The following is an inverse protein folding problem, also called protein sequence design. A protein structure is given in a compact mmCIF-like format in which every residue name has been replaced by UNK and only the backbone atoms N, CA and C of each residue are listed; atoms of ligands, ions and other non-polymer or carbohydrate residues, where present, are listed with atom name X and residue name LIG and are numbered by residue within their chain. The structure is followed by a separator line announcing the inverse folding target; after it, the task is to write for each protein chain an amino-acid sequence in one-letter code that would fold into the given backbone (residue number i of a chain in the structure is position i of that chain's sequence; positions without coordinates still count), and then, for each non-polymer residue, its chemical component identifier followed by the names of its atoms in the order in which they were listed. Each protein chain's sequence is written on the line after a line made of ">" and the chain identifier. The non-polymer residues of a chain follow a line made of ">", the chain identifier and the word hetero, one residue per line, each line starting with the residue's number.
data_IF_112321275342
#
_entry.id   IF_112321275342
#
_cell.length_a   1.000
_cell.length_b   1.000
_cell.length_c   1.000
_cell.angle_alpha   90.00
_cell.angle_beta   90.00
_cell.angle_gamma   90.00
#
_symmetry.space_group_name_H-M   'P 1'
#
loop_
_entity.id
_entity.type
_entity.pdbx_description
1 polymer ?
#
# COMPACT_ATOMS: atom_id res chain seq x y z
N UNK A 1 1.03 10.03 9.90
CA UNK A 1 0.74 8.85 10.51
C UNK A 1 0.91 8.44 11.84
N UNK A 2 0.41 7.84 12.74
CA UNK A 2 1.20 7.39 13.84
C UNK A 2 2.85 6.02 13.46
N UNK A 3 3.46 5.58 13.96
CA UNK A 3 4.17 4.91 13.96
C UNK A 3 3.71 3.30 13.71
N UNK A 4 4.01 2.86 13.10
CA UNK A 4 3.02 1.21 12.50
C UNK A 4 4.11 0.29 12.38
N UNK A 5 3.95 -1.03 12.08
CA UNK A 5 4.89 -1.75 11.98
C UNK A 5 4.04 -3.08 11.35
N UNK A 6 3.93 -2.72 9.48
CA UNK A 6 3.37 -3.68 8.80
C UNK A 6 4.07 -4.80 8.90
N UNK A 7 3.46 -6.24 8.92
CA UNK A 7 3.48 -7.33 9.06
C UNK A 7 3.05 -7.90 7.83
N UNK A 8 3.31 -7.90 6.24
CA UNK A 8 2.52 -8.88 5.38
C UNK A 8 2.71 -9.80 4.79
N UNK A 9 1.10 -10.46 4.65
CA UNK A 9 1.24 -11.91 4.79
C UNK A 9 0.76 -12.68 3.85
N UNK A 10 0.07 -11.91 2.67
CA UNK A 10 0.40 -12.02 1.27
C UNK A 10 -0.24 -10.99 0.13
N UNK A 11 0.68 -11.17 -1.07
CA UNK A 11 -0.22 -10.48 -2.02
C UNK A 11 -0.11 -10.97 -2.72
N UNK A 12 -0.94 -10.18 -4.37
CA UNK A 12 -1.19 -10.93 -5.35
C UNK A 12 -1.20 -9.59 -6.05
N UNK A 13 -0.82 -9.74 -7.86
CA UNK A 13 -0.77 -8.75 -8.28
C UNK A 13 -0.98 -9.34 -9.92
N UNK A 14 -1.87 -8.73 -10.49
CA UNK A 14 -2.46 -9.00 -12.18
C UNK A 14 -2.76 -7.52 -13.01
N UNK A 15 -2.03 -7.98 -14.06
CA UNK A 15 -2.09 -6.89 -15.54
C UNK A 15 -2.92 -6.38 -15.40
N UNK A 16 -3.86 -4.89 -15.71
CA UNK A 16 -5.34 -4.25 -16.11
C UNK A 16 -5.13 -4.80 -17.83
N UNK A 17 -6.49 -5.77 -18.30
CA UNK A 17 -5.95 -5.59 -19.18
C UNK A 17 -6.65 -4.28 -19.86
N UNK A 18 -5.80 -4.28 -21.44
CA UNK A 18 -5.69 -3.06 -22.24
C UNK A 18 -4.81 -2.11 -21.77
N UNK A 19 -4.02 -2.24 -20.74
CA UNK A 19 -3.11 -1.33 -20.12
C UNK A 19 -1.97 -1.03 -20.36
N UNK A 20 -1.25 -2.40 -21.32
CA UNK A 20 0.03 -1.97 -22.21
C UNK A 20 -0.34 -1.87 -23.56
N UNK A 21 0.86 -0.78 -24.07
CA UNK A 21 1.22 -0.96 -25.31
C UNK A 21 1.85 -1.79 -26.38
N UNK A 22 1.56 -2.22 -27.14
CA UNK A 22 2.33 -2.83 -28.58
C UNK A 22 3.22 -1.91 -28.91
N UNK A 23 4.04 -2.23 -29.74
CA UNK A 23 4.60 -1.01 -30.77
C UNK A 23 6.39 -1.14 -30.44
N UNK A 24 6.77 -0.51 -31.23
CA UNK A 24 8.20 0.32 -31.10
C UNK A 24 9.02 0.88 -30.15
N UNK A 25 7.77 1.45 -29.52
CA UNK A 25 7.94 1.61 -27.56
C UNK A 25 7.02 0.72 -26.96
N UNK A 26 7.45 -0.42 -26.56
CA UNK A 26 6.43 -1.60 -25.88
C UNK A 26 6.34 -0.51 -24.61
N UNK A 27 5.19 -0.52 -23.88
CA UNK A 27 5.14 -0.14 -22.57
C UNK A 27 4.08 -1.25 -21.71
N UNK A 28 5.21 -2.34 -20.89
CA UNK A 28 4.04 -3.07 -19.64
C UNK A 28 2.85 -2.37 -19.14
N UNK A 29 1.78 -3.57 -18.75
CA UNK A 29 0.43 -3.32 -18.44
C UNK A 29 0.80 -2.48 -17.25
N UNK A 30 -0.12 -1.73 -16.78
CA UNK A 30 -0.68 -0.92 -15.20
C UNK A 30 -0.93 -2.45 -14.70
N UNK A 31 -0.75 -2.56 -13.58
CA UNK A 31 -1.01 -3.41 -12.26
C UNK A 31 -1.55 -3.09 -11.21
N UNK A 32 -2.76 -4.23 -10.91
CA UNK A 32 -3.67 -3.97 -9.69
C UNK A 32 -2.91 -4.52 -8.79
N UNK A 33 -2.67 -4.33 -7.30
CA UNK A 33 -1.78 -5.40 -6.81
C UNK A 33 -2.61 -5.19 -5.32
N UNK A 34 -3.16 -6.52 -4.77
CA UNK A 34 -3.62 -6.22 -3.10
C UNK A 34 -2.83 -7.47 -2.11
N UNK A 35 -2.33 -6.31 -1.13
CA UNK A 35 -1.52 -6.63 -0.20
C UNK A 35 -2.36 -6.75 0.81
N UNK A 36 -2.24 -8.21 2.17
CA UNK A 36 -3.05 -8.39 2.79
C UNK A 36 -1.98 -8.46 4.42
N UNK A 37 -2.14 -8.01 5.50
CA UNK A 37 -1.39 -8.22 6.43
C UNK A 37 -1.90 -7.94 7.52
N UNK A 38 -1.16 -7.45 8.79
CA UNK A 38 -1.57 -7.04 10.01
C UNK A 38 -0.41 -5.65 10.22
N UNK A 39 -1.04 -4.89 11.04
CA UNK A 39 -0.52 -3.85 11.42
C UNK A 39 -0.45 -3.59 12.90
N UNK A 40 0.31 -3.09 13.24
CA UNK A 40 0.62 -2.60 15.09
C UNK A 40 1.00 -1.20 14.74
N UNK A 41 -0.27 -0.36 15.57
CA UNK A 41 0.37 1.00 15.90
C UNK A 41 0.98 1.21 17.24
N UNK A 42 2.18 1.41 17.19
CA UNK A 42 3.31 1.96 17.99
C UNK A 42 2.37 3.92 18.73
N UNK A 43 2.32 4.25 19.68
CA UNK A 43 2.16 5.91 20.68
C UNK A 43 2.15 6.75 19.88
N UNK A 44 0.79 7.51 19.99
CA UNK A 44 0.51 8.39 19.27
C UNK A 44 1.61 9.47 19.03
N UNK A 45 2.11 10.18 18.34
CA UNK A 45 2.78 11.00 18.10
C UNK A 45 2.82 12.42 19.39
N UNK A 46 3.58 12.32 20.36
CA UNK A 46 3.61 13.04 21.18
C UNK A 46 1.59 13.40 21.83
N UNK A 47 1.47 13.16 23.10
CA UNK A 47 0.19 13.62 23.72
C UNK A 47 -0.19 15.24 23.19
N UNK A 48 -1.21 15.53 22.62
CA UNK A 48 -1.71 16.52 22.68
C UNK A 48 -2.59 16.77 24.36
N UNK A 49 -2.69 17.88 25.04
CA UNK A 49 -3.71 17.52 26.20
C UNK A 49 -5.25 17.23 25.77
N UNK A 50 -5.57 16.86 24.94
CA UNK A 50 -6.66 16.39 24.33
C UNK A 50 -6.66 14.77 24.98
N UNK A 51 -5.59 14.09 24.17
CA UNK A 51 -5.37 12.83 24.43
C UNK A 51 -4.65 12.08 25.56
N UNK A 52 -4.34 12.98 26.33
CA UNK A 52 -4.24 12.68 27.93
C UNK A 52 -4.67 11.73 28.89
N UNK A 53 -6.14 12.07 28.72
CA UNK A 53 -7.35 11.30 29.54
C UNK A 53 -7.78 10.38 29.09
N UNK A 54 -7.77 9.20 28.05
CA UNK A 54 -7.56 7.77 27.39
C UNK A 54 -6.78 7.28 27.15
N UNK A 55 -6.61 6.27 27.85
CA UNK A 55 -6.11 4.89 27.65
C UNK A 55 -6.17 4.58 26.26
N UNK A 56 -5.36 4.25 25.28
CA UNK A 56 -5.44 4.35 24.08
C UNK A 56 -5.98 2.64 24.28
N UNK A 57 -7.40 2.25 24.11
CA UNK A 57 -7.57 0.62 23.89
C UNK A 57 -7.29 -0.35 23.28
N UNK A 58 -6.07 0.17 22.01
CA UNK A 58 -5.93 -0.07 21.07
C UNK A 58 -4.09 -0.45 20.98
N UNK A 59 -3.69 0.31 21.76
CA UNK A 59 -1.87 0.39 21.74
C UNK A 59 -1.23 -0.98 21.48
N UNK A 60 -0.82 -1.08 20.42
CA UNK A 60 0.07 -2.38 19.88
C UNK A 60 -0.76 -3.68 19.40
N UNK A 61 -2.04 -3.55 19.42
CA UNK A 61 -2.48 -4.31 18.89
C UNK A 61 -2.88 -4.80 17.37
N UNK A 62 -2.49 -5.58 17.06
CA UNK A 62 -2.57 -5.83 15.18
C UNK A 62 -3.20 -5.90 14.76
N UNK A 63 -3.76 -5.11 13.92
CA UNK A 63 -4.99 -5.23 13.03
C UNK A 63 -4.99 -5.62 11.75
N UNK A 64 -5.57 -6.72 11.35
CA UNK A 64 -5.76 -7.17 9.97
C UNK A 64 -5.87 -5.91 8.95
N UNK A 65 -5.10 -5.46 7.69
CA UNK A 65 -5.58 -4.34 6.74
C UNK A 65 -5.58 -5.49 5.91
N UNK A 66 -6.22 -4.69 4.46
CA UNK A 66 -6.32 -5.11 3.18
C UNK A 66 -6.25 -3.60 2.26
N UNK A 67 -4.94 -3.46 1.68
CA UNK A 67 -4.51 -2.77 0.97
C UNK A 67 -4.52 -2.74 -0.47
N UNK A 68 -5.04 -2.27 -1.77
CA UNK A 68 -4.88 -2.22 -2.84
C UNK A 68 -3.96 -0.92 -3.25
N UNK A 69 -3.17 -1.21 -4.28
CA UNK A 69 -2.76 -0.16 -5.20
C UNK A 69 -2.79 -0.16 -6.91
N UNK A 70 -3.18 0.50 -7.20
CA UNK A 70 -2.91 1.00 -8.99
C UNK A 70 -1.87 1.43 -9.76
N UNK A 71 -0.90 0.42 -10.03
CA UNK A 71 0.84 0.48 -10.37
C UNK A 71 0.89 0.85 -12.07
N UNK A 72 1.14 2.46 -12.35
CA UNK A 72 1.73 3.03 -13.59
C UNK A 72 2.62 2.62 -14.05
N UNK A 73 3.70 2.00 -15.04
CA UNK A 73 4.32 2.30 -15.44
C UNK A 73 5.56 3.35 -15.96
N UNK A 74 6.48 3.22 -15.35
CA UNK A 74 7.18 4.73 -15.69
C UNK A 74 7.80 4.49 -16.99
N UNK A 75 6.97 5.62 -18.16
CA UNK A 75 7.34 5.67 -19.00
C UNK A 75 8.91 5.95 -19.92
N UNK A 76 9.72 6.50 -18.79
CA UNK A 76 10.74 6.81 -19.50
C UNK A 76 12.05 6.25 -18.97
N UNK A 77 11.82 5.10 -17.74
CA UNK A 77 12.40 3.86 -17.59
C UNK A 77 13.00 3.02 -19.45
N UNK A 78 14.07 3.39 -19.73
CA UNK A 78 14.15 2.99 -20.99
C UNK A 78 15.73 1.86 -20.14
N UNK A 79 15.09 0.46 -21.21
CA UNK A 79 16.09 -0.44 -20.92
C UNK A 79 16.39 -1.00 -19.81
N UNK A 80 15.53 -1.17 -18.48
CA UNK A 80 15.96 -2.21 -17.37
C UNK A 80 14.59 -2.55 -17.19
N UNK A 81 14.79 -2.82 -15.39
CA UNK A 81 13.55 -3.82 -14.98
C UNK A 81 12.50 -2.26 -15.32
N UNK A 82 11.15 -2.88 -14.82
CA UNK A 82 10.11 -1.81 -15.34
C UNK A 82 9.86 -0.88 -14.05
N UNK A 83 10.02 0.02 -13.62
CA UNK A 83 9.52 0.73 -12.74
C UNK A 83 7.89 1.31 -12.79
N UNK A 84 7.17 1.34 -11.18
CA UNK A 84 6.27 1.72 -11.79
C UNK A 84 5.96 2.52 -10.62
N UNK A 85 5.20 3.76 -10.56
CA UNK A 85 4.73 4.86 -9.80
C UNK A 85 3.39 4.38 -9.26
N UNK A 86 3.03 4.47 -8.15
CA UNK A 86 1.61 4.31 -7.62
C UNK A 86 0.13 5.51 -7.96
N UNK A 87 -0.05 4.91 -8.91
CA UNK A 87 -1.78 5.96 -9.78
C UNK A 87 -2.34 6.28 -8.16
N UNK A 88 -3.09 5.40 -7.62
CA UNK A 88 -4.46 4.68 -6.85
C UNK A 88 -3.57 3.98 -5.45
N UNK A 89 -3.91 4.09 -4.47
CA UNK A 89 -4.29 3.37 -3.39
C UNK A 89 -4.94 3.44 -2.41
N UNK A 90 -6.01 1.94 -2.22
CA UNK A 90 -6.84 2.36 -0.93
C UNK A 90 -6.70 1.06 0.39
N UNK A 91 -6.28 1.44 1.26
CA UNK A 91 -6.05 0.43 2.44
C UNK A 91 -7.26 0.89 3.17
N UNK A 92 -7.92 -0.62 3.85
CA UNK A 92 -8.83 -0.66 5.05
C UNK A 92 -8.58 -1.44 5.49
N UNK A 93 -9.22 -1.45 6.61
CA UNK A 93 -8.73 -2.51 7.88
C UNK A 93 -10.18 -3.62 7.26
N UNK A 94 -9.80 -4.78 7.75
CA UNK A 94 -10.95 -5.92 8.52
C UNK A 94 -11.01 -6.65 9.60
N UNK A 95 -12.41 -6.64 9.66
CA UNK A 95 -12.50 -7.16 11.34
C UNK A 95 -13.34 -6.20 11.55
#
# INVERSE_FOLDING_TARGET
>A
MPRSDHDVQSYDCHPIPGSSVPGPQPRPPSLLVTVTGTVRHGPPPQPTPATAAKKPVFENEPRVFNQTFILIPDETAAGGEPKYFVKADSLRFVG
#
